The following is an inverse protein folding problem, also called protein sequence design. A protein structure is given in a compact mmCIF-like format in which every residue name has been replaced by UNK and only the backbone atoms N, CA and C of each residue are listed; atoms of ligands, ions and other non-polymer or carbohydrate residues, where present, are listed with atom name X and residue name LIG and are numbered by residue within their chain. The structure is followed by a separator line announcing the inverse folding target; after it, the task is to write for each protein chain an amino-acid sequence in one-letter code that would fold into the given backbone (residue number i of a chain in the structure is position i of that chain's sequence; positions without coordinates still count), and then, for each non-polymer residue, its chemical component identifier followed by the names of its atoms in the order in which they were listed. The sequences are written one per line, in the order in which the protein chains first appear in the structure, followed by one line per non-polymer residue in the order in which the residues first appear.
data_IF_494594593598
#
_entry.id   IF_494594593598
#
_cell.length_a   1.000
_cell.length_b   1.000
_cell.length_c   1.000
_cell.angle_alpha   90.00
_cell.angle_beta   90.00
_cell.angle_gamma   90.00
#
_symmetry.space_group_name_H-M   'P 1'
#
loop_
_entity.id
_entity.type
_entity.pdbx_description
1 polymer ?
#
# COMPACT_ATOMS: atom_id res chain seq x y z
N UNK A 1 13.78 4.47 12.82
CA UNK A 1 13.18 4.68 13.36
C UNK A 1 11.53 3.58 13.14
N UNK A 2 10.88 3.03 14.08
CA UNK A 2 9.68 2.43 12.87
C UNK A 2 8.76 3.45 11.94
N UNK A 3 8.62 3.41 10.80
CA UNK A 3 7.31 4.12 9.86
C UNK A 3 5.94 4.20 10.93
N UNK A 4 5.62 5.60 10.16
CA UNK A 4 4.15 5.57 10.47
C UNK A 4 3.39 5.58 9.06
N UNK A 5 2.28 4.70 9.56
CA UNK A 5 1.06 4.41 8.31
C UNK A 5 -0.10 5.59 8.42
N UNK A 6 -0.28 5.69 7.69
CA UNK A 6 -1.15 7.10 7.65
C UNK A 6 -1.84 6.57 6.40
N UNK A 7 -3.92 7.24 7.09
CA UNK A 7 -4.72 6.73 5.63
C UNK A 7 -4.93 8.25 5.07
N UNK A 8 -5.17 8.60 3.99
CA UNK A 8 -5.58 9.74 3.44
C UNK A 8 -7.42 9.92 3.72
N UNK A 9 -8.05 8.97 3.76
CA UNK A 9 -9.20 8.35 4.07
C UNK A 9 -9.52 7.23 4.50
N UNK A 10 -9.57 6.79 5.59
CA UNK A 10 -9.40 5.66 6.46
C UNK A 10 -10.97 4.96 6.17
N UNK A 11 -11.60 5.48 6.20
CA UNK A 11 -13.00 5.09 6.27
C UNK A 11 -13.34 4.32 4.10
N UNK A 12 -12.93 5.01 3.67
CA UNK A 12 -13.04 5.12 1.83
C UNK A 12 -11.86 3.49 1.93
N UNK A 13 -10.32 3.40 2.69
CA UNK A 13 -10.11 2.38 2.35
C UNK A 13 -10.40 1.46 3.22
N UNK A 14 -10.76 1.13 4.05
CA UNK A 14 -11.25 0.39 4.87
C UNK A 14 -12.80 -0.59 3.62
N UNK A 15 -13.99 0.54 3.19
CA UNK A 15 -14.57 -0.05 2.35
C UNK A 15 -14.04 -0.94 0.77
N UNK A 16 -13.52 -0.46 0.31
CA UNK A 16 -12.40 -0.42 -0.68
C UNK A 16 -11.72 -1.89 -0.39
N UNK A 17 -11.08 -2.11 0.83
CA UNK A 17 -10.49 -2.86 1.52
C UNK A 17 -11.46 -4.75 1.58
N UNK A 18 -12.90 -3.91 2.14
CA UNK A 18 -13.74 -4.89 2.12
C UNK A 18 -14.28 -5.82 1.05
N UNK A 19 -14.14 -4.58 -0.46
CA UNK A 19 -14.74 -5.54 -1.55
C UNK A 19 -13.32 -6.03 -1.70
N UNK A 20 -12.03 -6.28 -1.72
CA UNK A 20 -11.65 -7.25 -2.12
C UNK A 20 -11.52 -8.64 -2.04
N UNK A 21 -10.97 -9.44 -3.05
CA UNK A 21 -11.05 -10.75 -2.66
C UNK A 21 -10.01 -11.39 -1.32
N UNK A 22 -10.61 -12.70 -0.72
CA UNK A 22 -9.80 -13.03 0.74
C UNK A 22 -8.43 -13.00 0.28
N UNK A 23 -7.54 -13.44 -0.84
CA UNK A 23 -6.33 -13.53 -1.21
C UNK A 23 -6.14 -11.99 -1.34
N UNK A 24 -6.35 -11.21 -1.85
CA UNK A 24 -6.05 -9.95 -1.91
C UNK A 24 -5.46 -8.57 -0.78
N UNK A 25 -7.06 -9.20 0.68
CA UNK A 25 -6.93 -8.66 1.59
C UNK A 25 -5.98 -9.25 2.21
N UNK A 26 -5.71 -10.79 2.85
CA UNK A 26 -4.81 -11.61 3.24
C UNK A 26 -3.12 -10.77 2.84
N UNK A 27 -2.96 -10.40 1.44
CA UNK A 27 -1.49 -10.06 1.00
C UNK A 27 -1.54 -8.59 1.46
N UNK A 28 -2.65 -7.76 1.50
CA UNK A 28 -2.85 -5.79 2.13
C UNK A 28 -2.03 -6.13 3.57
N UNK A 29 -2.98 -7.28 4.15
CA UNK A 29 -2.96 -7.35 6.00
C UNK A 29 -1.63 -7.87 6.29
N UNK A 30 -0.78 -8.73 5.46
CA UNK A 30 0.76 -9.17 5.69
C UNK A 30 1.44 -7.59 5.49
N UNK A 31 1.34 -7.46 4.44
CA UNK A 31 2.38 -6.17 4.26
C UNK A 31 1.93 -4.91 5.52
N UNK A 32 0.88 -4.69 5.29
CA UNK A 32 0.66 -3.68 6.47
C UNK A 32 1.82 -3.77 7.89
N UNK A 33 1.30 -4.96 8.27
CA UNK A 33 1.41 -5.34 9.38
C UNK A 33 3.33 -4.99 9.44
N UNK A 34 3.90 -5.49 8.16
CA UNK A 34 5.19 -5.15 7.88
C UNK A 34 5.82 -4.04 7.97
N UNK A 35 4.76 -2.68 7.28
CA UNK A 35 5.32 -1.42 6.96
C UNK A 35 5.27 -0.58 7.73
N UNK A 36 4.91 -0.50 9.24
CA UNK A 36 5.38 -0.21 10.67
C UNK A 36 7.12 -0.29 10.84
N UNK A 37 7.13 -1.87 10.80
CA UNK A 37 9.13 -2.21 10.89
C UNK A 37 10.03 -1.73 10.20
N UNK A 38 9.16 -1.76 8.83
CA UNK A 38 10.28 -1.65 7.81
C UNK A 38 10.21 -0.96 6.65
N UNK A 39 9.16 -0.54 6.59
CA UNK A 39 8.70 0.82 5.65
C UNK A 39 7.88 -0.33 4.43
N UNK A 40 7.37 0.67 3.49
CA UNK A 40 6.61 0.03 2.33
C UNK A 40 7.24 -0.36 1.55
N UNK A 41 8.52 -0.30 0.93
CA UNK A 41 9.37 -0.97 0.21
C UNK A 41 10.45 -2.08 0.14
N UNK A 42 10.41 -2.03 1.73
CA UNK A 42 10.58 -3.58 2.38
C UNK A 42 9.75 -4.57 2.59
N UNK A 43 8.89 -4.33 2.97
CA UNK A 43 7.45 -4.70 3.76
C UNK A 43 7.22 -5.66 2.13
N UNK A 44 7.05 -4.98 1.31
CA UNK A 44 6.70 -5.45 -0.01
C UNK A 44 7.83 -6.66 -0.94
N UNK A 45 9.04 -6.24 -0.36
CA UNK A 45 10.03 -7.23 -0.53
C UNK A 45 9.83 -8.59 0.01
N UNK A 46 9.91 -8.56 1.15
CA UNK A 46 9.42 -9.13 2.23
C UNK A 46 8.06 -10.38 2.04
N UNK A 47 7.14 -9.88 1.51
CA UNK A 47 5.80 -10.18 0.83
C UNK A 47 5.72 -10.89 -0.14
N UNK A 48 7.25 -10.62 -1.10
CA UNK A 48 7.05 -10.99 -2.46
C UNK A 48 6.49 -10.59 -3.15
N UNK A 49 5.65 -9.32 -2.92
CA UNK A 49 4.55 -8.14 -3.80
C UNK A 49 5.45 -7.07 -4.38
N UNK A 50 5.31 -6.93 -5.93
CA UNK A 50 5.37 -5.82 -6.70
C UNK A 50 4.99 -5.07 -5.91
N UNK A 51 6.23 -3.56 -6.09
CA UNK A 51 6.18 -2.41 -5.55
C UNK A 51 6.54 -1.45 -6.56
N UNK A 52 5.92 -0.40 -7.05
CA UNK A 52 6.88 0.67 -8.23
C UNK A 52 5.96 2.33 -7.98
N UNK A 53 7.34 2.81 -8.57
CA UNK A 53 6.98 4.15 -8.87
C UNK A 53 6.36 4.74 -9.80
N UNK A 54 5.08 5.04 -9.48
CA UNK A 54 3.78 5.62 -10.48
C UNK A 54 4.87 6.65 -11.41
N UNK A 55 4.99 6.83 -12.71
CA UNK A 55 5.92 7.49 -13.76
C UNK A 55 5.73 8.16 -13.71
N UNK A 56 5.60 10.07 -13.69
CA UNK A 56 4.85 10.99 -14.52
C UNK A 56 3.73 11.54 -13.45
N UNK A 57 3.81 11.20 -12.03
CA UNK A 57 2.96 11.76 -10.77
C UNK A 57 3.96 12.78 -10.23
N UNK A 58 3.76 13.80 -10.31
CA UNK A 58 4.51 14.99 -9.40
C UNK A 58 5.22 14.59 -8.32
N UNK A 59 4.64 13.61 -7.22
CA UNK A 59 4.56 13.52 -6.57
C UNK A 59 5.61 12.18 -6.01
N UNK A 60 6.26 11.74 -5.37
CA UNK A 60 6.86 10.21 -4.58
C UNK A 60 5.75 9.14 -4.41
N UNK A 61 5.08 8.99 -5.48
CA UNK A 61 3.82 8.09 -5.63
C UNK A 61 3.82 7.28 -5.83
N UNK A 62 3.55 5.92 -5.48
CA UNK A 62 3.95 4.15 -5.29
C UNK A 62 2.83 3.74 -5.63
N UNK A 63 2.70 2.61 -6.23
CA UNK A 63 1.44 1.68 -5.91
C UNK A 63 2.18 0.35 -5.95
N UNK A 64 1.55 -1.02 -5.01
CA UNK A 64 1.77 -1.95 -4.42
C UNK A 64 0.33 -2.85 -5.12
N UNK A 65 1.09 -3.86 -5.95
CA UNK A 65 0.58 -4.78 -6.73
C UNK A 65 -0.09 -6.30 -5.79
N UNK A 66 -1.40 -5.56 -5.19
CA UNK A 66 -2.14 -6.67 -4.09
C UNK A 66 -3.29 -8.00 -5.49
N UNK A 67 -3.67 -7.41 -6.41
CA UNK A 67 -4.08 -8.15 -7.21
C UNK A 67 -4.08 -8.28 -8.55
N UNK A 68 -4.99 -8.82 -9.58
CA UNK A 68 -5.13 -8.91 -10.86
C UNK A 68 -5.06 -7.32 -11.15
N UNK A 69 -5.74 -6.46 -10.86
CA UNK A 69 -6.21 -4.80 -11.13
C UNK A 69 -6.23 -4.09 -9.97
N UNK A 70 -6.27 -4.77 -8.58
CA UNK A 70 -5.88 -4.44 -7.34
C UNK A 70 -5.06 -3.42 -6.60
N UNK A 71 -4.76 -2.26 -6.62
CA UNK A 71 -3.42 -1.53 -5.95
C UNK A 71 -3.62 -0.91 -5.64
N UNK A 72 -2.93 -0.41 -4.04
CA UNK A 72 -2.86 -0.21 -3.20
C UNK A 72 -1.81 1.13 -3.73
N UNK A 73 -2.55 2.90 -3.31
CA UNK A 73 -1.54 3.83 -3.83
C UNK A 73 -0.83 4.45 -2.60
N UNK A 74 -0.64 4.83 -2.93
CA UNK A 74 0.58 5.34 -1.38
C UNK A 74 1.70 6.67 -1.85
N UNK A 75 1.74 7.87 -1.00
CA UNK A 75 2.91 8.33 -1.31
C UNK A 75 4.07 7.71 0.34
N UNK A 76 5.12 7.79 0.03
CA UNK A 76 6.61 7.81 0.51
C UNK A 76 7.09 8.65 0.49
N UNK A 77 7.01 9.66 2.09
CA UNK A 77 8.02 10.41 2.19
C UNK A 77 8.67 10.00 3.69
N UNK A 78 10.09 10.01 3.41
CA UNK A 78 11.24 9.83 5.02
C UNK A 78 10.44 8.13 5.36
N UNK A 79 9.85 8.44 6.70
CA UNK A 79 9.42 7.26 7.48
C UNK A 79 7.80 7.69 7.21
N UNK A 80 7.37 8.19 6.40
CA UNK A 80 5.75 8.21 6.70
C UNK A 80 5.39 7.51 5.09
N UNK A 81 4.57 6.75 5.30
CA UNK A 81 3.66 5.88 4.70
C UNK A 81 2.32 6.31 4.37
N UNK A 82 1.78 7.29 3.57
CA UNK A 82 0.54 7.69 2.94
C UNK A 82 -0.56 6.89 1.98
N UNK A 83 -1.31 6.38 2.64
CA UNK A 83 -2.04 5.50 1.61
C UNK A 83 -3.23 6.03 1.21
N UNK A 84 -3.49 6.14 0.05
CA UNK A 84 -4.19 6.89 -0.56
C UNK A 84 -5.76 6.44 -0.96
N UNK A 85 -5.65 5.30 -1.02
CA UNK A 85 -6.85 4.16 -1.26
C UNK A 85 -6.11 2.86 -2.22
N UNK A 86 -7.49 2.17 -2.74
CA UNK A 86 -7.09 1.25 -3.22
C UNK A 86 -7.55 1.16 -4.54
N UNK A 87 -6.79 1.62 -5.67
CA UNK A 87 -7.58 1.31 -7.30
C UNK A 87 -7.81 0.33 -8.47
N UNK A 88 -8.35 0.37 -9.22
CA UNK A 88 -8.53 -0.73 -9.94
C UNK A 88 -7.90 -0.26 -11.33
N UNK A 89 -7.38 -1.19 -12.21
CA UNK A 89 -7.25 -0.64 -12.89
C UNK A 89 -7.09 -1.86 -14.44
#
# INVERSE_FOLDING_TARGET
MPYTLIYADENQFDADFESLQKAEQDKCDRWRKQVVEYGAIQAARLEHIEIKKIRGAAENQWELVIGRKERVQMFLEGENVTILGIGHL
#
